data_IF_515435716488
#
_entry.id   IF_515435716488
#
_cell.length_a   1.000
_cell.length_b   1.000
_cell.length_c   1.000
_cell.angle_alpha   90.00
_cell.angle_beta   90.00
_cell.angle_gamma   90.00
#
_symmetry.space_group_name_H-M   'P 1'
#
loop_
_entity.id
_entity.type
_entity.pdbx_description
1 polymer ?
#
# COMPACT_ATOMS: atom_id res chain seq x y z
N UNK A 1 1.98 -12.46 -4.88
CA UNK A 1 3.34 -11.51 -4.97
C UNK A 1 2.77 -11.47 -3.63
N UNK A 2 2.22 -10.58 -3.04
CA UNK A 2 1.74 -10.51 -1.22
C UNK A 2 1.61 -11.58 -0.65
N UNK A 3 0.73 -12.53 -1.03
CA UNK A 3 0.41 -13.88 -0.46
C UNK A 3 1.24 -14.98 0.08
N UNK A 4 2.30 -14.95 -1.16
CA UNK A 4 3.84 -15.51 -1.53
C UNK A 4 4.61 -15.15 0.34
N UNK A 5 4.72 -13.98 0.49
CA UNK A 5 5.75 -12.96 1.19
C UNK A 5 4.52 -13.31 2.72
N UNK A 6 3.45 -13.33 2.61
CA UNK A 6 2.92 -13.55 4.11
C UNK A 6 2.82 -15.17 4.69
N UNK A 7 3.22 -15.39 3.59
CA UNK A 7 2.27 -17.71 3.49
C UNK A 7 4.31 -17.93 4.15
N UNK A 8 5.04 -17.27 3.60
CA UNK A 8 6.56 -17.55 3.97
C UNK A 8 7.55 -16.84 4.10
N UNK A 9 8.25 -17.35 5.31
CA UNK A 9 9.28 -16.28 6.18
C UNK A 9 10.35 -16.08 5.18
N UNK A 10 10.62 -17.28 4.35
CA UNK A 10 12.02 -16.86 3.41
C UNK A 10 11.82 -16.07 2.27
N UNK A 11 10.61 -15.75 1.73
CA UNK A 11 10.06 -15.01 1.07
C UNK A 11 9.22 -13.12 1.03
N UNK A 12 10.26 -12.10 0.79
CA UNK A 12 10.31 -10.94 1.08
C UNK A 12 9.63 -10.21 0.44
N UNK A 13 8.69 -9.52 0.46
CA UNK A 13 7.82 -8.53 -1.18
C UNK A 13 8.69 -7.24 -0.13
N UNK A 14 9.42 -6.67 -1.39
CA UNK A 14 10.02 -5.24 -1.22
C UNK A 14 9.03 -4.08 -1.38
N UNK A 15 8.56 -3.78 -2.85
CA UNK A 15 8.24 -2.72 -3.02
C UNK A 15 7.01 -3.44 -4.08
N UNK A 16 6.33 -2.25 -4.19
CA UNK A 16 5.21 -2.38 -6.02
C UNK A 16 5.89 -1.11 -6.34
N UNK A 17 5.82 -1.69 -7.87
CA UNK A 17 6.61 -0.91 -9.12
C UNK A 17 6.04 0.41 -9.67
N UNK A 18 4.77 0.76 -9.52
CA UNK A 18 3.67 1.66 -10.15
C UNK A 18 4.61 2.97 -9.38
N UNK A 19 4.94 2.95 -8.63
CA UNK A 19 5.99 4.11 -8.01
C UNK A 19 7.10 4.80 -8.33
N UNK A 20 7.74 3.77 -9.36
CA UNK A 20 8.64 4.01 -10.20
C UNK A 20 8.77 4.89 -11.61
N UNK A 21 9.80 5.18 -12.01
CA UNK A 21 9.60 5.73 -13.39
C UNK A 21 9.86 4.89 -14.20
N UNK A 22 9.15 4.40 -15.66
CA UNK A 22 8.85 3.62 -16.70
C UNK A 22 9.40 4.50 -17.71
N UNK A 23 9.87 3.71 -18.99
CA UNK A 23 9.70 4.30 -20.19
C UNK A 23 8.84 4.49 -21.13
N UNK A 24 8.48 5.26 -22.23
CA UNK A 24 7.57 5.49 -22.71
C UNK A 24 6.65 4.25 -23.34
N UNK A 25 7.53 3.34 -23.69
CA UNK A 25 6.63 2.21 -23.56
C UNK A 25 5.42 1.91 -22.43
N UNK A 26 5.34 1.94 -21.71
CA UNK A 26 4.74 1.73 -20.49
C UNK A 26 4.69 0.35 -19.67
N UNK A 27 5.98 0.11 -19.81
CA UNK A 27 6.22 -1.63 -19.73
C UNK A 27 7.41 -1.76 -18.85
N UNK A 28 8.27 -1.11 -19.65
CA UNK A 28 9.56 -1.23 -18.81
C UNK A 28 10.11 -0.28 -18.04
N UNK A 29 10.94 -0.32 -16.87
CA UNK A 29 11.32 0.77 -15.93
C UNK A 29 12.95 1.86 -16.56
N UNK A 30 12.45 3.11 -16.58
CA UNK A 30 13.88 3.71 -16.90
C UNK A 30 15.28 3.13 -16.21
N UNK A 31 16.56 3.65 -16.80
CA UNK A 31 17.93 3.16 -16.00
C UNK A 31 17.19 3.67 -14.28
N UNK A 32 16.98 4.86 -14.09
CA UNK A 32 16.63 5.15 -12.48
C UNK A 32 15.55 4.36 -12.34
N UNK A 33 14.48 4.24 -13.01
CA UNK A 33 13.53 3.17 -12.36
C UNK A 33 14.22 1.93 -11.54
N UNK A 34 15.04 1.15 -12.54
CA UNK A 34 15.70 -0.17 -12.26
C UNK A 34 17.48 0.39 -10.71
N UNK A 35 17.41 1.52 -11.45
CA UNK A 35 18.44 1.98 -10.03
C UNK A 35 18.04 2.06 -8.40
N UNK A 36 16.52 2.73 -8.36
CA UNK A 36 15.96 2.81 -7.42
C UNK A 36 15.64 1.72 -7.18
N UNK A 37 14.96 1.03 -7.60
CA UNK A 37 14.57 -0.49 -7.29
C UNK A 37 15.48 -1.26 -7.14
N UNK A 38 16.83 -1.45 -7.51
CA UNK A 38 18.28 -1.90 -6.93
C UNK A 38 18.26 -1.32 -5.56
N UNK A 39 18.01 -0.17 -5.35
CA UNK A 39 18.53 0.32 -3.70
C UNK A 39 17.45 0.13 -2.91
N UNK A 40 16.05 0.00 -3.19
CA UNK A 40 15.23 -0.90 -2.49
C UNK A 40 15.33 -2.20 -2.00
N UNK A 41 15.71 -3.29 -2.76
CA UNK A 41 16.04 -4.25 -3.24
C UNK A 41 17.40 -4.28 -1.35
N UNK A 42 18.19 -3.98 -1.93
CA UNK A 42 19.65 -3.64 -1.41
C UNK A 42 18.95 -3.19 0.63
N UNK A 43 18.50 -2.12 0.26
CA UNK A 43 17.86 -1.63 1.65
C UNK A 43 17.08 -3.02 2.46
N UNK A 44 16.16 -3.50 1.87
CA UNK A 44 15.57 -4.84 2.62
C UNK A 44 16.53 -5.64 2.45
N UNK A 45 17.19 -6.24 2.11
CA UNK A 45 18.72 -7.34 1.73
C UNK A 45 19.89 -6.58 3.30
N UNK A 46 20.04 -5.52 3.17
CA UNK A 46 20.54 -5.11 4.13
C UNK A 46 19.65 -5.59 5.81
N UNK A 47 18.71 -4.89 5.45
CA UNK A 47 17.40 -5.36 7.23
C UNK A 47 17.21 -6.80 7.06
N UNK A 48 17.48 -8.07 6.30
CA UNK A 48 17.07 -8.82 6.76
C UNK A 48 18.44 -9.94 6.84
N UNK A 49 19.47 -9.52 5.91
CA UNK A 49 20.20 -10.87 5.51
C UNK A 49 21.50 -10.41 6.26
N UNK A 50 22.34 -8.99 6.63
CA UNK A 50 22.67 -8.32 7.09
C UNK A 50 22.38 -8.19 8.84
N UNK A 51 21.24 -7.42 9.05
CA UNK A 51 21.06 -7.17 10.21
C UNK A 51 20.08 -8.46 10.66
N UNK A 52 19.70 -8.95 10.23
CA UNK A 52 18.85 -10.55 10.58
C UNK A 52 17.64 -10.11 11.16
N UNK A 53 17.08 -9.00 10.87
CA UNK A 53 15.90 -8.75 11.47
C UNK A 53 14.69 -9.10 10.43
N UNK A 54 13.29 -9.20 10.87
CA UNK A 54 12.61 -9.69 10.22
C UNK A 54 11.53 -8.33 9.24
N UNK A 55 11.39 -8.53 7.70
CA UNK A 55 10.71 -7.39 7.13
C UNK A 55 9.45 -7.78 6.67
N UNK A 56 8.70 -6.85 6.25
CA UNK A 56 7.45 -6.73 5.76
C UNK A 56 7.04 -5.41 5.14
N UNK A 57 6.51 -5.63 4.02
CA UNK A 57 6.52 -4.25 3.09
C UNK A 57 5.11 -3.63 4.14
N UNK A 58 4.89 -2.19 3.24
CA UNK A 58 3.38 -1.22 3.80
C UNK A 58 2.31 -2.47 2.95
N UNK A 59 1.41 -3.13 3.75
CA UNK A 59 0.77 -3.94 3.68
C UNK A 59 -0.18 -3.66 4.69
N UNK A 60 -1.81 -4.17 4.29
CA UNK A 60 -3.23 -4.15 5.36
C UNK A 60 -2.69 -5.05 6.16
N UNK A 61 -2.94 -5.26 7.27
CA UNK A 61 -3.05 -6.21 8.92
C UNK A 61 -4.49 -6.81 8.91
N UNK A 62 -5.33 -5.51 8.77
CA UNK A 62 -7.10 -6.26 8.70
C UNK A 62 -7.55 -4.79 8.31
N UNK A 63 -8.97 -5.18 7.71
CA UNK A 63 -9.87 -4.27 7.00
C UNK A 63 -11.30 -4.34 8.00
N UNK A 64 -11.69 -3.57 8.95
CA UNK A 64 -12.83 -3.84 9.76
C UNK A 64 -14.04 -2.72 9.53
N UNK A 65 -15.28 -3.37 9.47
CA UNK A 65 -16.11 -2.29 9.02
C UNK A 65 -16.76 -2.07 10.69
N UNK A 66 -17.17 -0.60 10.74
CA UNK A 66 -18.30 0.04 11.52
C UNK A 66 -18.78 0.61 10.75
N UNK A 67 -20.44 0.38 10.98
CA UNK A 67 -21.37 1.40 10.02
C UNK A 67 -20.74 1.44 8.58
N UNK A 68 -20.80 2.33 7.99
CA UNK A 68 -19.93 3.24 6.60
C UNK A 68 -18.70 2.85 6.67
N UNK A 69 -17.80 2.80 7.82
CA UNK A 69 -16.52 3.09 7.66
C UNK A 69 -16.09 2.19 7.68
N UNK A 70 -14.76 1.97 7.01
CA UNK A 70 -13.48 0.79 6.43
C UNK A 70 -12.33 1.48 7.56
N UNK A 71 -12.48 0.88 9.04
CA UNK A 71 -10.92 0.98 9.14
C UNK A 71 -9.62 -0.21 9.00
N UNK A 72 -9.07 0.33 7.94
CA UNK A 72 -7.39 -0.60 7.62
C UNK A 72 -6.41 -0.41 8.49
N UNK A 73 -5.80 -1.17 9.41
CA UNK A 73 -4.81 -0.95 9.96
C UNK A 73 -3.43 -2.08 9.20
N UNK A 74 -2.60 -0.99 9.24
CA UNK A 74 -1.32 -0.87 8.37
C UNK A 74 -0.48 -2.15 8.89
N UNK A 75 0.54 -2.72 8.44
CA UNK A 75 1.64 -2.81 9.07
C UNK A 75 2.82 -1.53 7.62
N UNK A 76 3.70 -1.01 8.85
CA UNK A 76 4.11 0.71 8.70
C UNK A 76 5.51 0.50 8.52
N UNK A 77 6.60 -0.01 7.91
CA UNK A 77 7.83 0.03 8.10
C UNK A 77 8.39 0.87 9.16
N UNK A 78 7.99 2.06 8.37
CA UNK A 78 8.30 3.07 8.89
C UNK A 78 7.37 4.58 9.16
N UNK A 79 6.68 4.22 10.24
CA UNK A 79 5.21 5.20 10.34
C UNK A 79 6.47 6.82 10.48
N UNK A 80 4.60 7.89 10.35
CA UNK A 80 3.75 7.52 9.72
C UNK A 80 3.59 7.15 8.35
N UNK A 81 1.96 6.62 8.37
CA UNK A 81 1.31 6.71 6.77
C UNK A 81 1.59 8.11 6.40
N UNK A 82 1.94 8.30 4.87
CA UNK A 82 1.20 9.83 3.92
C UNK A 82 0.70 9.06 2.45
N UNK A 83 -0.41 9.75 2.75
CA UNK A 83 -1.20 10.38 0.99
C UNK A 83 -0.55 11.11 0.63
N UNK A 84 0.31 10.73 -0.48
CA UNK A 84 1.45 11.08 -1.79
C UNK A 84 0.82 11.50 -2.71
N UNK A 85 0.41 12.74 -3.52
CA UNK A 85 -0.21 12.80 -4.40
C UNK A 85 0.50 13.49 -5.55
N UNK A 86 1.49 13.84 -5.05
CA UNK A 86 2.75 14.43 -5.50
C UNK A 86 3.81 13.83 -6.20
N UNK A 87 4.03 12.27 -5.98
CA UNK A 87 4.75 11.29 -6.92
C UNK A 87 4.20 10.27 -7.46
N UNK A 88 3.03 9.73 -7.19
CA UNK A 88 1.59 9.61 -7.46
C UNK A 88 0.69 10.19 -8.33
N UNK A 89 0.20 10.10 -9.21
CA UNK A 89 -1.38 10.83 -9.66
C UNK A 89 -2.26 9.76 -8.93
N UNK A 90 -3.41 10.59 -8.46
CA UNK A 90 -4.69 10.26 -7.55
C UNK A 90 -4.75 9.19 -8.70
N UNK A 91 -5.50 7.63 -8.66
CA UNK A 91 -6.03 7.33 -9.64
C UNK A 91 -7.76 7.14 -9.41
N UNK A 92 -7.97 8.05 -8.00
CA UNK A 92 -9.12 8.10 -7.19
C UNK A 92 -9.36 7.20 -6.13
N UNK A 93 -9.69 8.01 -5.09
CA UNK A 93 -9.64 7.29 -3.85
C UNK A 93 -8.23 6.66 -2.93
N UNK A 94 -6.95 7.79 -3.51
CA UNK A 94 -6.11 7.37 -3.10
C UNK A 94 -5.36 5.82 -3.86
N UNK A 95 -6.32 5.43 -4.28
CA UNK A 95 -6.00 3.82 -5.19
C UNK A 95 -7.05 2.64 -4.27
N UNK A 96 -7.00 3.32 -3.32
CA UNK A 96 -8.69 2.28 -2.39
C UNK A 96 -9.61 2.06 -3.66
N UNK A 97 -10.14 0.90 -3.58
CA UNK A 97 -11.45 0.05 -4.78
C UNK A 97 -12.55 -0.88 -3.68
N UNK A 98 -12.95 -0.72 -3.43
CA UNK A 98 -14.63 -2.06 -3.39
C UNK A 98 -15.39 -2.84 -4.02
N UNK A 99 -14.86 -3.96 -3.71
CA UNK A 99 -15.61 -5.46 -4.14
C UNK A 99 -16.69 -5.88 -3.69
N UNK A 100 -18.09 -6.17 -4.39
CA UNK A 100 -18.72 -5.23 -5.19
C UNK A 100 -18.44 -4.25 -5.29
N UNK A 101 -18.97 -2.73 -6.27
CA UNK A 101 -18.44 -2.01 -6.04
C UNK A 101 -19.49 -0.77 -5.67
N UNK A 102 -18.92 -0.07 -4.35
CA UNK A 102 -19.60 1.14 -3.47
C UNK A 102 -19.08 2.08 -3.98
N UNK A 103 -19.29 3.21 -3.42
CA UNK A 103 -18.93 4.81 -3.64
C UNK A 103 -18.12 4.82 -2.54
N UNK A 104 -16.68 5.30 -2.54
CA UNK A 104 -15.99 5.66 -1.61
C UNK A 104 -16.16 7.60 -1.56
N UNK A 105 -16.92 7.63 -0.11
CA UNK A 105 -16.82 9.22 -0.31
C UNK A 105 -15.53 9.72 0.11
N UNK A 106 -14.87 9.28 0.70
CA UNK A 106 -13.42 9.91 1.59
C UNK A 106 -12.42 8.74 2.22
N UNK A 107 -11.11 9.34 2.16
CA UNK A 107 -10.11 8.30 2.61
C UNK A 107 -9.39 9.30 3.71
N UNK A 108 -9.17 8.53 4.70
CA UNK A 108 -8.57 9.68 5.29
C UNK A 108 -7.47 8.84 6.60
N UNK A 109 -6.17 9.49 6.78
CA UNK A 109 -5.29 8.97 8.17
C UNK A 109 -5.96 9.08 9.42
N UNK A 110 -6.06 8.43 9.82
CA UNK A 110 -6.66 8.74 11.32
C UNK A 110 -5.81 7.92 12.37
N UNK A 111 -4.53 7.96 12.27
CA UNK A 111 -3.11 7.34 13.23
C UNK A 111 -2.05 7.26 12.29
N UNK A 112 -1.23 7.10 13.04
CA UNK A 112 0.46 6.73 12.33
C UNK A 112 0.04 5.53 11.46
N UNK A 113 -0.44 4.35 11.83
CA UNK A 113 -0.80 2.96 10.77
C UNK A 113 -1.80 2.62 10.56
N UNK A 114 -3.14 3.99 10.38
CA UNK A 114 -4.56 3.56 10.26
C UNK A 114 -5.41 4.60 9.42
N UNK A 115 -5.52 3.82 8.40
CA UNK A 115 -6.59 4.57 7.14
C UNK A 115 -7.68 4.54 7.38
N UNK A 116 -8.83 4.98 7.66
CA UNK A 116 -10.46 5.22 7.52
C UNK A 116 -10.89 5.51 6.09
N UNK A 117 -11.71 4.58 5.53
CA UNK A 117 -12.32 4.43 3.99
C UNK A 117 -13.49 4.89 4.71
N UNK A 118 -14.55 5.74 3.83
CA UNK A 118 -15.60 5.96 4.44
C UNK A 118 -16.83 5.51 3.41
N UNK A 119 -17.64 5.31 2.79
CA UNK A 119 -18.63 4.83 2.38
C UNK A 119 -19.04 5.16 2.29
N UNK A 120 -20.35 5.29 1.04
CA UNK A 120 -21.99 5.75 0.71
C UNK A 120 -22.99 4.98 1.54
N UNK A 121 -22.88 3.93 1.77
CA UNK A 121 -23.78 2.96 3.11
C UNK A 121 -22.33 1.92 3.26
N UNK A 122 -23.26 1.22 4.14
CA UNK A 122 -22.64 0.04 5.38
C UNK A 122 -22.17 -1.05 3.98
N UNK A 123 -20.87 -1.35 3.50
CA UNK A 123 -20.96 -2.52 2.82
C UNK A 123 -21.55 -3.71 3.04
N UNK A 124 -21.71 -4.49 2.40
CA UNK A 124 -22.04 -5.64 2.47
C UNK A 124 -21.45 -6.89 2.51
N UNK A 125 -21.89 -7.98 3.33
CA UNK A 125 -20.76 -9.23 3.74
C UNK A 125 -20.45 -9.46 2.60
N UNK A 126 -18.95 -10.26 2.43
CA UNK A 126 -17.99 -10.83 1.25
C UNK A 126 -17.50 -9.49 1.03
N UNK A 127 -17.69 -8.32 0.96
CA UNK A 127 -17.25 -6.93 0.58
C UNK A 127 -15.69 -7.30 0.73
N UNK A 128 -15.14 -7.03 -0.23
CA UNK A 128 -13.01 -6.54 -0.43
C UNK A 128 -12.71 -5.63 -0.43
N UNK A 129 -11.85 -4.82 0.32
CA UNK A 129 -11.24 -3.68 0.10
C UNK A 129 -10.42 -4.02 -0.42
N UNK A 130 -9.89 -3.19 -1.71
CA UNK A 130 -8.41 -3.72 -2.64
C UNK A 130 -7.72 -2.33 -2.91
N UNK A 131 -6.66 -2.47 -3.37
CA UNK A 131 -5.64 -1.11 -3.37
C UNK A 131 -5.04 -1.37 -4.62
N UNK A 132 -4.51 -0.38 -5.26
CA UNK A 132 -4.09 -0.40 -6.49
C UNK A 132 -3.99 -1.49 -7.52
N UNK A 133 -5.41 -2.25 -7.32
CA UNK A 133 -5.71 -3.80 -8.20
C UNK A 133 -6.17 -3.43 -9.41
N UNK A 134 -7.15 -2.82 -9.86
CA UNK A 134 -7.38 -2.22 -11.28
C UNK A 134 -6.74 -1.47 -12.13
N UNK A 135 -6.47 -1.92 -13.14
CA UNK A 135 -5.42 -0.94 -14.44
C UNK A 135 -6.36 -0.97 -15.21
N UNK A 136 -6.02 0.34 -15.94
CA UNK A 136 -7.10 0.80 -17.62
C UNK A 136 -6.65 -0.47 -18.31
N UNK A 137 -7.04 -0.88 -19.29
CA UNK A 137 -6.74 -2.17 -20.14
C UNK A 137 -5.95 -1.04 -21.00
N UNK A 138 -4.96 -1.59 -21.91
CA UNK A 138 -4.20 -0.55 -22.34
C UNK A 138 -3.11 0.45 -22.26
N UNK A 139 -3.57 1.01 -20.63
CA UNK A 139 -2.69 1.54 -19.85
C UNK A 139 -1.51 1.18 -19.45
N UNK A 140 -0.30 2.23 -20.14
CA UNK A 140 0.91 1.82 -19.15
C UNK A 140 0.89 1.86 -17.89
N UNK A 141 2.23 0.83 -17.16
CA UNK A 141 2.78 0.95 -15.70
C UNK A 141 3.29 2.51 -15.83
N UNK A 142 3.19 2.33 -14.17
CA UNK A 142 4.58 3.82 -13.42
C UNK A 142 3.22 4.78 -12.66
N UNK A 143 4.09 5.84 -12.60
CA UNK A 143 3.25 6.83 -11.40
C UNK A 143 2.09 7.54 -11.80
N UNK A 144 1.58 7.44 -13.15
CA UNK A 144 1.13 8.25 -14.08
C UNK A 144 -0.11 7.62 -14.07
N UNK A 145 -0.26 6.06 -14.41
CA UNK A 145 -1.15 5.29 -15.45
C UNK A 145 -1.12 3.96 -14.96
N UNK A 146 -2.08 3.22 -14.94
CA UNK A 146 -2.29 1.84 -14.75
C UNK A 146 -2.82 1.83 -13.34
N UNK A 147 -2.27 0.73 -12.59
CA UNK A 147 -2.87 0.46 -11.27
C UNK A 147 -1.75 1.01 -10.39
N UNK A 148 -2.36 2.06 -9.74
CA UNK A 148 -1.36 2.41 -8.87
C UNK A 148 -2.41 2.86 -7.28
N UNK A 149 -1.28 3.64 -6.58
CA UNK A 149 -2.29 4.82 -5.11
C UNK A 149 -1.02 5.23 -4.41
N UNK A 150 -1.54 6.18 -3.30
CA UNK A 150 -1.01 6.98 -2.40
C UNK A 150 -0.25 6.84 -1.80
N UNK A 151 -0.43 5.98 -1.45
CA UNK A 151 -0.20 5.32 0.17
C UNK A 151 1.58 5.04 0.48
N UNK A 152 1.78 5.49 1.37
CA UNK A 152 3.20 5.35 1.77
C UNK A 152 3.87 5.44 3.00
N UNK A 153 4.16 5.01 3.73
CA UNK A 153 5.42 5.48 4.91
C UNK A 153 6.37 6.26 4.82
N UNK A 154 7.33 6.82 6.02
CA UNK A 154 7.82 7.99 6.09
C UNK A 154 9.22 7.73 6.44
N UNK A 155 9.45 6.52 5.34
CA UNK A 155 11.52 6.15 5.46
C UNK A 155 11.95 7.33 4.67
N UNK A 156 12.89 7.80 5.83
CA UNK A 156 14.14 8.49 5.73
C UNK A 156 15.30 8.02 5.04
N UNK A 157 15.36 6.77 4.52
CA UNK A 157 17.16 5.87 4.29
C UNK A 157 17.35 6.38 3.05
N UNK A 158 18.98 7.63 3.27
CA UNK A 158 19.30 7.78 2.12
C UNK A 158 19.47 7.35 1.20
N UNK A 159 19.72 7.55 -0.28
CA UNK A 159 19.46 7.05 -1.51
C UNK A 159 20.99 7.67 -1.63
N UNK A 160 22.27 6.79 -2.24
CA UNK A 160 23.48 6.97 -2.71
C UNK A 160 22.80 8.19 -3.50
N UNK A 161 22.36 7.68 -4.45
CA UNK A 161 21.73 8.66 -6.21
C UNK A 161 20.24 9.57 -5.86
N UNK A 162 19.94 10.00 -4.42
CA UNK A 162 19.39 11.03 -4.47
C UNK A 162 17.51 10.30 -4.45
N UNK A 163 17.26 9.21 -4.75
CA UNK A 163 15.98 8.98 -4.73
C UNK A 163 15.35 8.89 -2.99
N UNK A 164 13.88 9.13 -3.40
CA UNK A 164 13.31 8.49 -2.25
C UNK A 164 13.01 7.78 -2.01
N UNK A 165 13.02 6.95 -0.67
CA UNK A 165 13.25 5.38 -0.23
C UNK A 165 11.81 5.01 0.40
N UNK A 166 11.02 6.08 0.10
CA UNK A 166 9.57 5.65 1.29
C UNK A 166 9.29 4.09 0.64
N UNK A 167 8.35 3.31 1.14
CA UNK A 167 8.07 2.05 1.26
C UNK A 167 6.48 2.54 0.78
N UNK A 168 6.22 2.51 -0.26
CA UNK A 168 5.16 1.97 -1.30
C UNK A 168 3.99 1.36 -0.80
N UNK A 169 2.99 0.96 -0.62
CA UNK A 169 1.36 0.47 -0.41
C UNK A 169 1.55 -0.78 -1.47
N UNK A 170 2.03 -1.84 -0.90
CA UNK A 170 1.73 -3.24 -1.73
C UNK A 170 0.02 -3.14 -2.80
N UNK A 171 0.02 -3.47 -3.51
CA UNK A 171 -0.94 -4.54 -4.01
C UNK A 171 -1.99 -5.07 -3.30
N UNK A 172 -3.22 -5.56 -2.90
CA UNK A 172 -3.61 -6.14 -1.89
C UNK A 172 -5.12 -6.23 -2.79
N UNK A 173 -5.79 -7.55 -2.37
CA UNK A 173 -7.54 -7.62 -2.20
C UNK A 173 -8.06 -8.39 -0.60
N UNK A 174 -8.13 -7.34 0.14
CA UNK A 174 -8.79 -7.94 1.49
C UNK A 174 -9.89 -8.20 2.05
N UNK A 175 -10.54 -9.33 2.73
CA UNK A 175 -11.98 -8.94 2.86
C UNK A 175 -12.28 -8.36 4.45
N UNK A 176 -13.47 -7.51 3.83
CA UNK A 176 -13.69 -6.94 4.68
C UNK A 176 -14.54 -7.39 5.94
N UNK A 177 -13.90 -7.10 7.21
CA UNK A 177 -14.67 -7.84 8.48
C UNK A 177 -15.60 -7.29 9.09
N UNK A 178 -16.43 -7.75 9.65
CA UNK A 178 -17.59 -7.11 10.38
C UNK A 178 -16.82 -6.63 12.13
N UNK A 179 -16.59 -5.48 11.93
CA UNK A 179 -16.40 -5.05 13.36
C UNK A 179 -17.60 -5.42 14.47
N UNK A 180 -17.32 -6.33 14.82
CA UNK A 180 -18.05 -6.55 16.55
C UNK A 180 -17.50 -6.02 17.48
N UNK A 181 -18.53 -5.08 17.96
CA UNK A 181 -18.07 -4.72 19.03
C UNK A 181 -17.53 -5.08 20.27
N UNK A 182 -16.36 -5.33 20.26
CA UNK A 182 -14.86 -5.88 21.00
C UNK A 182 -14.66 -4.59 21.94
N UNK A 183 -15.68 -4.67 23.35
CA UNK A 183 -15.38 -3.32 24.21
C UNK A 183 -13.36 -3.59 24.67
N UNK A 184 -12.61 -2.96 23.96
CA UNK A 184 -11.01 -3.25 24.38
C UNK A 184 -11.08 -2.56 26.15
N UNK A 185 -10.88 -2.81 26.68
CA UNK A 185 -10.88 -2.65 28.07
C UNK A 185 -9.56 -1.35 28.18
N UNK A 186 -10.41 -0.47 28.35
CA UNK A 186 -9.03 0.52 28.40
C UNK A 186 -8.42 0.02 29.75
N UNK A 187 -6.73 -0.15 29.11
CA UNK A 187 -5.20 0.00 30.44
C UNK A 187 -5.33 1.31 30.99
N UNK A 188 -5.49 2.07 32.01
CA UNK A 188 -5.21 2.82 32.69
C UNK A 188 -3.31 2.54 32.94
#
# INVERSE_FOLDING_TARGET
QLRSAVDSPDIHLVMPKYALPYADDGLHLTWQGYQQMGEQYGKVYSHVVVQGQPWEPLRPLSVVAIGRHLYVRFHVPVPPLVLDTEHVTDPGAYGFEVWPPVSIESVQIVGPSVVRVTLDHAPAEETLLRYAYTGTPGAGGGPITGARGNLRDSDDTPSPHGYDMWNWCVHFDEPVRAGYRVFFPVAY
#
